data_IF_436060327186
#
_entry.id   IF_436060327186
#
_cell.length_a   1.000
_cell.length_b   1.000
_cell.length_c   1.000
_cell.angle_alpha   90.00
_cell.angle_beta   90.00
_cell.angle_gamma   90.00
#
_symmetry.space_group_name_H-M   'P 1'
#
loop_
_entity.id
_entity.type
_entity.pdbx_description
1 polymer ?
#
# COMPACT_ATOMS: atom_id res chain seq x y z
N UNK A 1 7.83 -5.84 16.50
CA UNK A 1 7.90 -6.18 14.87
C UNK A 1 6.37 -5.87 13.97
N UNK A 2 7.30 -4.56 13.51
CA UNK A 2 6.36 -3.81 12.55
C UNK A 2 5.52 -4.45 11.49
N UNK A 3 4.57 -4.83 11.94
CA UNK A 3 3.31 -5.82 11.10
C UNK A 3 3.07 -4.96 10.09
N UNK A 4 3.21 -3.71 10.02
CA UNK A 4 2.08 -2.53 8.96
C UNK A 4 2.96 -2.48 7.47
N UNK A 5 4.65 -3.03 7.58
CA UNK A 5 5.61 -3.52 6.36
C UNK A 5 4.85 -4.74 5.97
N UNK A 6 4.79 -6.01 6.63
CA UNK A 6 4.80 -7.07 5.88
C UNK A 6 3.22 -7.32 5.50
N UNK A 7 2.09 -6.72 5.86
CA UNK A 7 0.76 -6.98 5.51
C UNK A 7 0.51 -6.46 3.63
N UNK A 8 1.59 -5.55 3.34
CA UNK A 8 1.58 -4.88 1.47
C UNK A 8 2.88 -6.25 1.05
N UNK A 9 1.74 -6.90 -0.01
CA UNK A 9 2.90 -7.54 -0.45
C UNK A 9 3.62 -6.42 -1.72
N UNK A 10 5.04 -6.77 -2.14
CA UNK A 10 6.02 -5.51 -2.52
C UNK A 10 5.09 -4.91 -3.79
N UNK A 11 4.60 -5.71 -4.37
CA UNK A 11 3.48 -4.67 -5.78
C UNK A 11 2.91 -3.47 -5.09
N UNK A 12 2.02 -4.05 -4.19
CA UNK A 12 1.27 -3.23 -3.98
C UNK A 12 1.80 -2.17 -2.90
N UNK A 13 3.63 -2.51 -2.31
CA UNK A 13 4.10 -1.29 -1.21
C UNK A 13 4.95 -0.54 -2.54
N UNK A 14 5.22 -1.09 -3.86
CA UNK A 14 6.17 -0.26 -4.93
C UNK A 14 4.71 0.27 -5.84
N UNK A 15 3.77 -0.07 -6.28
CA UNK A 15 2.72 0.96 -6.40
C UNK A 15 2.40 2.25 -5.51
N UNK A 16 2.76 2.06 -4.48
CA UNK A 16 2.10 3.05 -3.24
C UNK A 16 3.79 4.22 -3.58
N UNK A 17 4.58 3.57 -3.41
CA UNK A 17 5.91 4.47 -3.41
C UNK A 17 5.92 5.11 -4.46
N UNK A 18 5.63 5.11 -5.72
CA UNK A 18 5.47 5.51 -6.93
C UNK A 18 4.59 6.45 -7.40
N UNK A 19 3.40 6.02 -6.93
CA UNK A 19 2.51 7.04 -6.56
C UNK A 19 2.19 8.30 -5.72
N UNK A 20 2.98 8.32 -4.55
CA UNK A 20 2.61 8.80 -3.44
C UNK A 20 4.62 9.79 -3.52
N UNK A 21 5.33 8.86 -4.39
CA UNK A 21 6.60 9.90 -4.09
C UNK A 21 7.62 9.13 -2.97
N UNK A 22 7.19 8.49 -2.67
CA UNK A 22 7.67 7.93 -1.18
C UNK A 22 9.13 7.64 -1.38
N UNK A 23 10.54 7.83 -0.92
CA UNK A 23 11.41 7.10 -1.02
C UNK A 23 12.51 8.29 -1.71
N UNK A 24 11.90 9.32 -2.25
CA UNK A 24 12.66 9.90 -3.01
C UNK A 24 12.41 9.57 -4.87
N UNK A 25 11.58 9.05 -5.03
CA UNK A 25 10.95 8.58 -6.66
C UNK A 25 9.90 9.89 -7.05
N UNK A 26 10.00 10.48 -7.95
CA UNK A 26 8.89 11.48 -8.75
C UNK A 26 7.29 10.45 -8.31
N UNK A 27 6.30 11.41 -8.42
CA UNK A 27 4.93 11.40 -8.60
C UNK A 27 4.86 10.74 -9.17
N UNK A 28 4.46 9.52 -9.61
CA UNK A 28 3.69 8.56 -10.91
C UNK A 28 2.53 8.72 -11.04
N UNK A 29 1.20 9.48 -12.25
CA UNK A 29 -0.06 8.60 -12.68
C UNK A 29 0.04 6.77 -12.48
N UNK A 30 -1.28 7.09 -12.27
CA UNK A 30 -1.59 5.01 -12.52
C UNK A 30 -1.46 4.66 -13.90
N UNK A 31 -1.79 5.54 -14.96
CA UNK A 31 -1.34 4.84 -16.02
C UNK A 31 0.25 4.96 -16.33
N UNK A 32 1.10 5.79 -15.66
CA UNK A 32 2.03 5.66 -16.30
C UNK A 32 2.87 4.54 -15.00
N UNK A 33 2.41 4.25 -13.84
CA UNK A 33 2.89 3.24 -13.42
C UNK A 33 2.36 1.80 -13.61
N UNK A 34 0.98 1.82 -14.83
CA UNK A 34 0.51 0.90 -15.34
C UNK A 34 1.53 0.62 -16.44
N UNK A 35 1.99 1.35 -17.27
CA UNK A 35 2.98 1.57 -18.67
C UNK A 35 4.20 0.52 -17.85
N UNK A 36 4.66 1.07 -16.80
CA UNK A 36 5.82 0.27 -15.93
C UNK A 36 5.54 -0.94 -15.74
N UNK A 37 4.78 -1.21 -15.20
CA UNK A 37 4.45 -2.77 -14.47
C UNK A 37 3.56 -3.10 -15.75
N UNK A 38 3.17 -3.45 -16.94
CA UNK A 38 2.64 -3.84 -17.49
C UNK A 38 1.13 -4.11 -17.53
N UNK A 39 0.65 -3.11 -16.68
CA UNK A 39 -0.41 -3.00 -16.10
C UNK A 39 -2.01 -2.39 -16.70
N UNK A 40 -2.88 -2.61 -16.80
CA UNK A 40 -4.00 -1.30 -16.96
C UNK A 40 -4.38 -0.32 -16.18
N UNK A 41 -4.44 0.63 -16.40
CA UNK A 41 -4.58 1.82 -15.25
C UNK A 41 -5.64 1.01 -14.08
N UNK A 42 -6.59 0.64 -14.54
CA UNK A 42 -7.62 0.06 -13.62
C UNK A 42 -7.15 -1.35 -12.64
N UNK A 43 -6.07 -2.10 -13.48
CA UNK A 43 -5.34 -3.11 -12.43
C UNK A 43 -4.41 -2.29 -11.10
N UNK A 44 -3.87 -1.64 -11.54
CA UNK A 44 -2.74 -0.33 -10.86
C UNK A 44 -3.92 0.58 -9.84
N UNK A 45 -5.04 0.84 -10.14
CA UNK A 45 -6.19 1.37 -9.46
C UNK A 45 -6.74 -0.07 -8.40
N UNK A 46 -6.98 -1.14 -8.90
CA UNK A 46 -7.04 -1.72 -7.50
C UNK A 46 -5.87 -2.51 -6.98
N UNK A 47 -5.04 -2.89 -7.10
CA UNK A 47 -3.76 -2.18 -6.56
C UNK A 47 -3.41 -1.62 -5.07
N UNK A 48 -3.66 -0.23 -5.96
CA UNK A 48 -3.28 0.84 -4.70
C UNK A 48 -4.45 0.70 -3.69
N UNK A 49 -5.96 0.47 -4.42
CA UNK A 49 -6.90 0.87 -3.46
C UNK A 49 -7.27 -0.49 -2.31
N UNK A 50 -6.79 -2.14 -2.57
CA UNK A 50 -6.19 -3.23 -1.45
C UNK A 50 -5.45 -2.84 -1.02
N UNK A 51 -4.12 -1.85 -1.21
CA UNK A 51 -3.33 -1.49 -0.46
C UNK A 51 -3.33 -0.06 0.60
N UNK A 52 -4.42 0.69 0.45
CA UNK A 52 -4.70 1.50 1.12
C UNK A 52 -5.72 0.87 2.20
N UNK A 53 -6.55 0.33 1.16
CA UNK A 53 -7.08 -1.10 2.85
C UNK A 53 -6.62 -1.73 3.65
N UNK A 54 -5.71 -2.18 3.38
CA UNK A 54 -4.79 -3.00 4.25
C UNK A 54 -3.85 -2.17 5.09
N UNK A 55 -3.34 -1.45 4.92
CA UNK A 55 -2.99 0.28 5.80
C UNK A 55 -4.13 0.51 6.83
N UNK A 56 -5.39 0.73 6.10
CA UNK A 56 -6.20 1.19 7.50
C UNK A 56 -6.74 0.11 8.20
N UNK A 57 -6.80 -1.17 7.75
CA UNK A 57 -7.09 -2.35 8.76
C UNK A 57 -5.84 -2.02 9.81
N UNK A 58 -4.33 -2.37 9.36
CA UNK A 58 -3.25 -2.27 9.95
C UNK A 58 -3.57 -1.12 11.36
N UNK A 59 -3.82 -0.14 10.87
CA UNK A 59 -3.89 1.23 11.99
C UNK A 59 -4.95 0.87 12.71
N UNK A 60 -5.61 0.32 11.93
CA UNK A 60 -6.86 0.08 13.25
C UNK A 60 -6.69 -1.16 14.25
N UNK A 61 -5.85 -2.09 13.86
CA UNK A 61 -5.48 -2.92 15.03
C UNK A 61 -4.44 -3.01 15.81
N UNK A 62 -3.43 -1.35 15.77
CA UNK A 62 -2.83 -0.93 16.31
C UNK A 62 -3.43 -0.14 17.43
N UNK A 63 -4.28 0.23 16.95
CA UNK A 63 -5.93 0.89 18.18
C UNK A 63 -6.57 -0.13 18.74
N UNK A 64 -6.60 -0.97 18.72
CA UNK A 64 -7.61 -1.88 19.33
C UNK A 64 -7.15 -2.74 19.95
N UNK A 65 -6.16 -2.63 20.72
CA UNK A 65 -5.37 -3.07 22.14
C UNK A 65 -5.60 -2.94 23.48
N UNK A 66 -6.54 -2.39 24.17
CA UNK A 66 -6.74 -2.58 24.98
C UNK A 66 -6.73 -4.14 25.57
N UNK A 67 -5.68 -4.54 26.81
CA UNK A 67 -5.97 -5.59 27.47
C UNK A 67 -6.19 -7.00 27.75
N UNK A 68 -5.27 -7.64 26.88
CA UNK A 68 -5.29 -8.78 27.04
C UNK A 68 -4.89 -9.05 28.27
N UNK A 69 -6.10 -9.27 29.72
CA UNK A 69 -6.12 -9.16 30.89
C UNK A 69 -5.27 -10.83 31.27
N UNK A 70 -4.94 -11.38 32.02
CA UNK A 70 -3.75 -12.39 31.98
C UNK A 70 -4.95 -13.60 31.93
#
# INVERSE_FOLDING_TARGET
MNIVLQTLDEREAHVLRLHFGLGGKELMTLESIGKILHLSRERVRQIKEKALWRLRLARRRTKLEPLRIP
#
